data_IF_706542790150
#
_entry.id   IF_706542790150
#
_cell.length_a   1.000
_cell.length_b   1.000
_cell.length_c   1.000
_cell.angle_alpha   90.00
_cell.angle_beta   90.00
_cell.angle_gamma   90.00
#
_symmetry.space_group_name_H-M   'P 1'
#
loop_
_entity.id
_entity.type
_entity.pdbx_description
1 polymer ?
#
# COMPACT_ATOMS: atom_id res chain seq x y z
N UNK A 1 9.01 -4.14 14.79
CA UNK A 1 9.41 -5.67 15.34
C UNK A 1 9.82 -5.98 16.92
N UNK A 2 9.08 -6.90 17.12
CA UNK A 2 9.57 -7.53 18.66
C UNK A 2 11.01 -7.80 18.85
N UNK A 3 11.84 -7.83 19.98
CA UNK A 3 13.19 -8.43 20.00
C UNK A 3 13.43 -9.47 19.26
N UNK A 4 12.46 -10.51 19.27
CA UNK A 4 12.92 -11.92 18.61
C UNK A 4 12.71 -11.57 16.90
N UNK A 5 12.21 -10.43 16.72
CA UNK A 5 12.43 -10.59 14.78
C UNK A 5 10.55 -10.82 14.59
N UNK A 6 9.66 -10.84 15.55
CA UNK A 6 8.32 -10.59 15.04
C UNK A 6 7.13 -9.56 14.75
N UNK A 7 6.81 -9.49 13.85
CA UNK A 7 5.68 -8.33 13.36
C UNK A 7 4.67 -8.45 13.91
N UNK A 8 3.68 -10.08 14.09
CA UNK A 8 2.52 -10.46 14.28
C UNK A 8 2.65 -11.37 15.15
N UNK A 9 2.00 -12.12 15.89
CA UNK A 9 1.48 -13.13 16.62
C UNK A 9 1.59 -14.21 15.62
N UNK A 10 1.78 -15.61 16.29
CA UNK A 10 1.34 -16.95 15.66
C UNK A 10 0.22 -17.42 14.94
N UNK A 11 -0.88 -16.18 15.21
CA UNK A 11 -2.33 -16.63 15.09
C UNK A 11 -2.55 -15.36 14.06
N UNK A 12 -1.63 -14.59 14.17
CA UNK A 12 -1.90 -13.38 12.93
C UNK A 12 -2.76 -12.51 13.71
N UNK A 13 -2.97 -11.75 15.37
CA UNK A 13 -3.78 -11.34 16.18
C UNK A 13 -3.65 -10.27 16.18
N UNK A 14 -4.03 -9.22 16.75
CA UNK A 14 -3.63 -7.65 16.53
C UNK A 14 -2.37 -7.55 17.65
N UNK A 15 -1.26 -6.81 16.80
CA UNK A 15 -0.24 -6.38 18.40
C UNK A 15 -0.11 -5.16 18.11
N UNK A 16 0.09 -4.50 19.46
CA UNK A 16 0.27 -3.34 19.61
C UNK A 16 2.01 -3.30 20.57
N UNK A 17 2.99 -3.19 20.00
CA UNK A 17 4.24 -3.05 20.23
C UNK A 17 4.99 -1.71 20.04
N UNK A 18 4.01 -0.85 19.20
CA UNK A 18 4.84 0.52 18.91
C UNK A 18 3.95 1.55 19.62
N UNK A 19 5.21 2.56 20.20
CA UNK A 19 4.91 3.68 20.54
C UNK A 19 3.83 5.04 20.23
N UNK A 20 3.50 5.65 20.34
CA UNK A 20 2.89 7.49 19.69
C UNK A 20 3.91 7.63 18.89
N UNK A 21 5.15 7.27 19.32
CA UNK A 21 6.54 8.27 18.48
C UNK A 21 6.30 7.27 17.14
N UNK A 22 6.66 6.26 17.17
CA UNK A 22 6.82 4.96 16.41
C UNK A 22 5.59 5.36 15.06
N UNK A 23 4.55 5.59 15.70
CA UNK A 23 3.02 5.62 14.80
C UNK A 23 3.76 7.41 14.24
N UNK A 24 4.06 8.32 14.57
CA UNK A 24 4.43 9.54 14.37
C UNK A 24 5.90 9.69 13.28
N UNK A 25 6.69 8.43 13.19
CA UNK A 25 7.61 8.23 12.49
C UNK A 25 7.09 7.76 11.47
N UNK A 26 6.59 6.67 11.20
CA UNK A 26 5.59 5.92 10.57
C UNK A 26 5.04 6.86 9.57
N UNK A 27 4.09 8.19 9.92
CA UNK A 27 3.31 8.93 9.17
C UNK A 27 4.46 9.70 8.31
N UNK A 28 5.89 10.36 9.35
CA UNK A 28 6.68 11.15 8.78
C UNK A 28 7.39 10.69 7.05
N UNK A 29 7.83 9.26 7.71
CA UNK A 29 8.17 8.18 6.44
C UNK A 29 7.53 8.12 5.27
N UNK A 30 5.93 7.92 5.30
CA UNK A 30 5.36 8.01 4.29
C UNK A 30 5.09 9.37 3.43
N UNK A 31 5.04 10.37 4.58
CA UNK A 31 4.65 11.79 3.72
C UNK A 31 6.27 12.71 2.94
N UNK A 32 7.13 11.69 3.13
CA UNK A 32 8.40 12.08 2.14
C UNK A 32 8.42 11.46 1.09
N UNK A 33 7.68 9.70 1.14
CA UNK A 33 7.62 9.14 -0.06
C UNK A 33 6.84 9.75 -1.34
N UNK A 34 7.20 9.33 -2.16
CA UNK A 34 6.43 9.54 -3.54
C UNK A 34 5.62 8.45 -3.16
N UNK A 35 5.41 7.40 -3.45
CA UNK A 35 4.41 5.87 -3.20
C UNK A 35 4.92 5.21 -1.47
N UNK A 36 3.34 4.49 -1.12
CA UNK A 36 3.15 3.73 0.06
C UNK A 36 2.88 2.47 -0.51
N UNK A 37 3.77 1.55 -0.28
CA UNK A 37 3.78 0.20 -0.94
C UNK A 37 3.73 -0.65 0.33
N UNK A 38 2.04 -1.59 0.61
CA UNK A 38 1.63 -2.79 1.20
C UNK A 38 1.32 -3.97 0.47
N UNK A 39 1.59 -5.37 1.03
CA UNK A 39 0.91 -6.48 0.38
C UNK A 39 -0.26 -7.07 1.07
N UNK A 40 -0.96 -7.76 -0.11
CA UNK A 40 -2.55 -7.59 0.56
C UNK A 40 -2.85 -8.24 1.74
N UNK A 41 -1.64 -9.52 2.29
CA UNK A 41 -2.32 -9.94 3.70
C UNK A 41 -2.55 -8.99 4.77
N UNK A 42 -1.14 -7.65 4.70
CA UNK A 42 -1.53 -6.95 5.67
C UNK A 42 -2.40 -5.86 5.31
N UNK A 43 -2.57 -5.26 4.47
CA UNK A 43 -3.82 -4.41 4.11
C UNK A 43 -5.23 -5.11 4.33
N UNK A 44 -5.43 -6.57 4.30
CA UNK A 44 -6.78 -7.04 4.67
C UNK A 44 -6.73 -7.50 6.05
N UNK A 45 -5.57 -7.81 6.75
CA UNK A 45 -5.46 -7.78 8.21
C UNK A 45 -5.20 -6.32 9.03
N UNK A 46 -4.68 -5.30 8.79
CA UNK A 46 -4.76 -4.06 9.37
C UNK A 46 -5.97 -3.19 8.72
N UNK A 47 -6.72 -3.35 7.81
CA UNK A 47 -7.66 -2.85 7.40
C UNK A 47 -7.30 -1.21 7.35
N UNK A 48 -6.11 -0.73 6.69
CA UNK A 48 -5.22 0.81 7.00
C UNK A 48 -6.12 1.52 5.59
N UNK A 49 -5.95 2.55 5.90
CA UNK A 49 -5.80 3.89 4.88
C UNK A 49 -4.81 4.02 3.83
N UNK A 50 -3.38 3.71 4.39
CA UNK A 50 -2.25 4.47 3.83
C UNK A 50 -2.48 6.10 3.51
N UNK A 51 -2.99 6.87 4.48
CA UNK A 51 -3.12 8.46 4.07
C UNK A 51 -1.82 9.11 4.93
N UNK A 52 -1.78 10.41 5.04
CA UNK A 52 -1.16 10.64 5.92
C UNK A 52 -1.87 11.80 6.43
N UNK A 53 -1.62 12.04 8.02
CA UNK A 53 -1.84 13.69 8.63
C UNK A 53 -2.00 14.69 7.69
N UNK A 54 -2.82 15.74 7.95
CA UNK A 54 -3.40 17.18 8.06
C UNK A 54 -2.00 17.98 7.42
N UNK A 55 -1.54 17.78 9.24
CA UNK A 55 -0.18 18.77 8.74
C UNK A 55 0.95 18.44 8.17
N UNK A 56 0.98 17.22 7.79
CA UNK A 56 2.00 16.66 6.86
C UNK A 56 1.52 16.38 5.54
N UNK A 57 -0.12 16.73 5.11
CA UNK A 57 0.00 16.64 3.47
C UNK A 57 0.18 18.34 3.61
N UNK A 58 0.01 19.12 4.62
CA UNK A 58 0.32 20.52 3.83
C UNK A 58 2.28 20.73 4.04
N UNK A 59 2.44 20.20 4.73
CA UNK A 59 4.35 19.82 3.88
C UNK A 59 4.84 19.26 2.79
N UNK A 60 3.80 18.40 2.57
CA UNK A 60 4.14 17.54 1.13
C UNK A 60 3.44 18.93 -0.10
N UNK A 61 2.38 19.66 0.03
CA UNK A 61 1.98 20.48 -0.84
C UNK A 61 3.29 21.62 -0.96
N UNK A 62 3.93 22.12 0.12
CA UNK A 62 4.49 23.47 0.06
C UNK A 62 5.70 22.87 -0.16
N UNK A 63 6.30 21.19 -0.78
CA UNK A 63 7.02 20.97 -1.37
C UNK A 63 7.02 20.40 -2.81
N UNK A 64 5.85 21.09 -3.14
CA UNK A 64 5.23 20.82 -4.74
C UNK A 64 4.83 19.53 -5.14
N UNK A 65 4.61 18.27 -3.73
CA UNK A 65 4.23 16.70 -4.02
C UNK A 65 2.45 17.10 -3.76
N UNK A 66 1.81 15.82 -4.06
CA UNK A 66 0.22 15.75 -4.34
C UNK A 66 0.16 15.68 -2.52
N UNK A 67 -0.78 15.64 -1.89
CA UNK A 67 -1.42 16.04 -0.74
C UNK A 67 -0.82 14.73 -0.10
N UNK A 68 -0.93 13.39 -0.69
CA UNK A 68 -1.10 11.50 -0.01
C UNK A 68 0.08 11.14 -1.67
N UNK A 69 0.78 10.14 -0.91
CA UNK A 69 1.16 9.58 -1.72
C UNK A 69 0.44 8.47 -2.20
N UNK A 70 1.18 7.85 -3.52
CA UNK A 70 0.40 7.02 -4.13
C UNK A 70 0.23 5.31 -3.81
N UNK A 71 -0.95 4.95 -3.55
CA UNK A 71 -1.44 4.13 -2.54
C UNK A 71 -1.19 2.32 -3.65
N UNK A 72 -0.21 1.93 -3.22
CA UNK A 72 0.47 0.71 -4.14
C UNK A 72 0.27 -0.49 -3.02
N UNK A 73 -0.89 -1.39 -3.93
CA UNK A 73 -1.04 -2.82 -3.27
C UNK A 73 -0.49 -3.49 -4.13
N UNK A 74 0.03 -4.99 -3.47
CA UNK A 74 0.74 -6.09 -3.88
C UNK A 74 -0.14 -7.28 -3.80
N UNK A 75 -0.65 -8.23 -4.84
CA UNK A 75 -1.51 -9.24 -4.28
C UNK A 75 -0.83 -10.38 -6.05
N UNK A 76 -0.49 -11.59 -5.56
CA UNK A 76 -0.41 -12.78 -6.40
C UNK A 76 -1.87 -12.89 -7.09
N UNK A 77 -2.65 -13.54 -6.31
CA UNK A 77 -4.17 -13.72 -6.34
C UNK A 77 -5.61 -12.53 -6.53
N UNK A 78 -4.92 -11.41 -6.49
CA UNK A 78 -6.29 -10.36 -5.74
C UNK A 78 -7.36 -10.78 -5.86
N UNK A 79 -7.61 -11.68 -4.15
CA UNK A 79 -8.25 -11.54 -3.70
C UNK A 79 -8.70 -10.82 -2.88
N UNK A 80 -8.75 -9.19 -3.11
CA UNK A 80 -9.08 -8.24 -2.41
C UNK A 80 -10.16 -8.12 -2.05
N UNK A 81 -10.67 -7.42 -0.89
CA UNK A 81 -12.12 -7.11 -0.44
C UNK A 81 -12.63 -5.67 -1.15
N UNK A 82 -13.03 -5.67 -1.78
CA UNK A 82 -12.98 -3.83 -2.08
C UNK A 82 -14.09 -2.56 -1.21
N UNK A 83 -14.68 -3.47 0.02
CA UNK A 83 -14.78 -2.86 1.06
C UNK A 83 -13.63 -2.63 2.10
N UNK A 84 -12.77 -2.90 1.98
CA UNK A 84 -11.27 -2.36 3.03
C UNK A 84 -11.92 -0.62 2.90
N UNK A 85 -10.82 -0.49 4.15
CA UNK A 85 -10.93 1.28 4.20
C UNK A 85 -10.45 1.91 3.18
N UNK A 86 -9.07 1.02 2.35
CA UNK A 86 -8.67 1.83 1.74
C UNK A 86 -8.91 2.42 0.54
N UNK A 87 -10.01 1.33 -0.03
CA UNK A 87 -11.05 2.07 -1.16
C UNK A 87 -12.11 3.08 -0.58
N UNK A 88 -12.82 2.82 0.31
CA UNK A 88 -13.66 3.90 0.43
C UNK A 88 -13.30 5.32 0.44
N UNK A 89 -12.45 5.41 0.45
CA UNK A 89 -11.79 7.32 0.84
C UNK A 89 -11.07 7.49 -0.33
N UNK A 90 -11.78 8.36 -0.68
CA UNK A 90 -10.74 9.45 -1.76
C UNK A 90 -9.47 9.91 -1.60
N UNK A 91 -8.28 9.53 -1.08
CA UNK A 91 -7.22 10.18 -0.46
C UNK A 91 -6.08 10.03 -1.69
N UNK A 92 -5.93 9.36 -2.38
CA UNK A 92 -4.71 9.78 -3.38
C UNK A 92 -5.15 8.68 -4.36
N UNK A 93 -4.60 8.37 -5.67
CA UNK A 93 -4.70 6.82 -6.43
C UNK A 93 -3.88 5.78 -5.64
N UNK A 94 -4.83 4.75 -6.34
CA UNK A 94 -4.73 3.45 -5.92
C UNK A 94 -4.24 2.34 -7.03
N UNK A 95 -2.82 2.03 -6.77
CA UNK A 95 -2.55 1.35 -7.74
C UNK A 95 -2.53 -0.04 -7.74
N UNK A 96 -3.18 -1.37 -8.40
CA UNK A 96 -2.70 -2.76 -7.31
C UNK A 96 -1.93 -3.81 -8.93
N UNK A 97 -0.76 -3.68 -8.61
CA UNK A 97 -0.39 -5.13 -9.13
C UNK A 97 -0.61 -6.23 -8.80
N UNK A 98 -0.95 -7.08 -9.76
CA UNK A 98 -1.64 -8.33 -9.52
C UNK A 98 -1.08 -9.32 -10.78
N UNK A 99 -1.51 -10.77 -10.75
CA UNK A 99 -1.47 -11.32 -12.06
C UNK A 99 -3.02 -11.75 -12.37
N UNK A 100 -3.14 -12.00 -13.75
CA UNK A 100 -4.02 -13.03 -14.24
C UNK A 100 -5.22 -13.62 -13.62
N UNK A 101 -4.29 -14.17 -12.30
CA UNK A 101 -5.32 -15.34 -11.46
C UNK A 101 -6.11 -14.47 -10.39
N UNK A 102 -6.44 -13.14 -10.69
CA UNK A 102 -7.14 -12.23 -9.76
C UNK A 102 -8.31 -12.79 -10.58
N UNK A 103 -9.64 -12.88 -9.67
CA UNK A 103 -11.01 -13.18 -9.83
C UNK A 103 -11.67 -12.51 -10.89
N UNK A 104 -12.54 -12.43 -11.92
CA UNK A 104 -13.05 -11.82 -12.76
C UNK A 104 -13.84 -10.57 -11.95
N UNK A 105 -14.52 -11.40 -11.04
CA UNK A 105 -15.55 -10.15 -9.99
C UNK A 105 -14.44 -9.26 -9.64
N UNK A 106 -13.36 -9.76 -8.70
CA UNK A 106 -12.47 -8.83 -8.07
C UNK A 106 -12.02 -7.70 -9.02
N UNK A 107 -11.61 -7.85 -10.29
CA UNK A 107 -10.57 -6.98 -11.54
C UNK A 107 -12.14 -5.99 -12.17
N UNK A 108 -13.22 -6.56 -11.63
CA UNK A 108 -14.60 -5.80 -11.78
C UNK A 108 -14.89 -4.34 -10.68
N UNK A 109 -14.90 -5.09 -9.74
CA UNK A 109 -15.10 -4.52 -8.59
C UNK A 109 -13.99 -3.72 -8.32
N UNK A 110 -12.64 -3.49 -8.11
CA UNK A 110 -11.25 -3.05 -7.70
C UNK A 110 -11.11 -1.58 -8.77
N UNK A 111 -11.35 -1.88 -10.31
CA UNK A 111 -11.38 -1.38 -11.46
C UNK A 111 -11.98 0.11 -11.20
N UNK A 112 -13.18 0.25 -10.25
CA UNK A 112 -13.85 1.71 -10.28
C UNK A 112 -13.12 1.95 -9.19
N UNK A 113 -12.11 1.81 -8.55
CA UNK A 113 -11.41 2.85 -7.68
C UNK A 113 -10.05 2.61 -7.45
N UNK A 114 -9.24 1.83 -8.15
CA UNK A 114 -7.97 1.33 -8.39
C UNK A 114 -7.70 0.82 -9.79
N UNK A 115 -6.41 1.66 -10.49
CA UNK A 115 -5.88 1.28 -11.59
C UNK A 115 -5.25 -0.66 -11.27
N UNK A 116 -5.00 -1.21 -12.13
CA UNK A 116 -4.80 -2.54 -11.94
C UNK A 116 -4.00 -2.87 -13.15
N UNK A 117 -2.63 -3.09 -12.80
CA UNK A 117 -1.66 -3.52 -13.34
C UNK A 117 -1.64 -5.68 -13.51
N UNK A 118 -1.96 -6.05 -14.87
CA UNK A 118 -2.58 -7.79 -14.19
C UNK A 118 -1.24 -8.16 -15.29
N UNK A 119 -0.20 -9.10 -15.01
CA UNK A 119 0.57 -10.32 -15.76
C UNK A 119 -0.25 -10.89 -15.89
N UNK A 120 0.51 -11.98 -17.09
CA UNK A 120 0.15 -13.64 -17.46
C UNK A 120 1.03 -14.71 -16.49
N UNK A 121 1.99 -14.01 -15.42
CA UNK A 121 2.80 -14.86 -14.35
C UNK A 121 2.03 -15.60 -13.40
N UNK A 122 2.54 -16.14 -12.33
CA UNK A 122 1.73 -17.04 -11.49
C UNK A 122 1.90 -15.87 -10.05
N UNK A 123 3.14 -15.09 -10.08
CA UNK A 123 3.73 -13.92 -9.30
C UNK A 123 3.80 -12.62 -9.72
N UNK A 124 3.42 -11.77 -9.30
CA UNK A 124 4.25 -9.93 -10.03
C UNK A 124 5.74 -10.10 -9.58
N UNK A 125 6.28 -9.85 -10.73
CA UNK A 125 7.34 -9.28 -10.66
C UNK A 125 7.50 -7.88 -10.26
N UNK A 126 8.40 -7.87 -8.78
CA UNK A 126 8.60 -6.88 -8.24
C UNK A 126 9.39 -5.81 -8.81
N UNK A 127 10.32 -6.39 -10.09
CA UNK A 127 11.44 -5.46 -10.76
C UNK A 127 10.97 -4.64 -11.59
N UNK A 128 9.82 -5.69 -12.01
CA UNK A 128 8.90 -4.70 -13.50
C UNK A 128 7.99 -3.72 -12.76
N UNK A 129 7.61 -4.07 -11.68
CA UNK A 129 6.73 -3.11 -11.04
C UNK A 129 7.42 -1.98 -10.55
N UNK A 130 8.51 -2.00 -10.21
CA UNK A 130 9.23 -0.97 -9.41
C UNK A 130 9.76 0.12 -10.83
N UNK A 131 9.74 -0.51 -11.67
CA UNK A 131 10.20 0.08 -13.18
C UNK A 131 8.86 0.67 -13.60
N UNK A 132 7.64 0.30 -13.85
CA UNK A 132 6.20 0.92 -14.09
C UNK A 132 6.22 1.98 -13.43
N UNK A 133 6.17 1.39 -11.92
CA UNK A 133 6.09 3.24 -11.04
C UNK A 133 7.57 4.18 -10.79
N UNK A 134 8.39 3.75 -11.39
CA UNK A 134 9.34 4.91 -11.82
C UNK A 134 8.70 5.53 -13.35
N UNK A 135 8.60 4.76 -14.14
CA UNK A 135 8.67 5.16 -15.63
C UNK A 135 6.91 5.94 -16.13
N UNK A 136 5.73 5.53 -15.37
CA UNK A 136 4.72 6.23 -15.89
C UNK A 136 3.81 6.59 -14.53
N UNK A 137 4.67 6.84 -13.45
CA UNK A 137 3.95 7.27 -12.33
C UNK A 137 5.08 8.09 -11.88
N UNK A 138 5.72 8.42 -12.16
CA UNK A 138 7.37 9.15 -11.96
C UNK A 138 7.55 9.05 -10.65
N UNK A 139 7.61 7.98 -10.14
CA UNK A 139 7.71 7.55 -8.78
C UNK A 139 9.00 7.41 -8.36
N UNK A 140 9.87 8.10 -7.31
CA UNK A 140 10.97 8.16 -6.81
C UNK A 140 11.17 7.49 -6.00
N UNK A 141 10.87 7.94 -4.86
CA UNK A 141 10.83 6.98 -3.65
C UNK A 141 9.34 6.37 -2.97
N UNK A 142 9.76 5.07 -2.29
CA UNK A 142 8.71 4.34 -2.22
C UNK A 142 8.86 3.98 -0.56
N UNK A 143 7.79 4.36 0.17
CA UNK A 143 7.58 3.91 1.36
C UNK A 143 7.59 2.16 1.57
N UNK A 144 7.83 0.97 1.58
CA UNK A 144 7.71 -0.12 1.95
C UNK A 144 7.54 -0.39 3.50
N UNK A 145 6.26 -0.62 3.55
CA UNK A 145 5.28 -1.24 4.99
C UNK A 145 5.31 -2.44 5.03
N UNK A 146 5.75 -3.29 4.00
CA UNK A 146 6.06 -5.12 4.22
C UNK A 146 4.44 -5.38 4.14
N UNK A 147 4.55 -6.57 4.94
CA UNK A 147 3.96 -7.28 3.76
C UNK A 147 4.91 -8.81 4.51
N UNK A 148 5.81 -9.87 5.60
CA UNK A 148 6.34 -10.63 5.43
C UNK A 148 6.23 -11.68 4.47
N UNK A 149 5.26 -11.66 3.75
CA UNK A 149 4.61 -12.56 2.72
C UNK A 149 4.03 -13.81 3.51
#
# INVERSE_FOLDING_TARGET
MTADGKVTTKNFGPVDFTSREDKLHLFRQRAVADAVLLGHTSLERDNVRLGVPAELQELRIKRGQSRSPIRVIVSNKGRIDDRLKIFQFGISPIIIFSTKRMPPKNQEALRKTATLHLTNTTEVDLAAMLKTLRNQYNVRTVACEGGPT
#
